data_IF_188792867432
#
_entry.id   IF_188792867432
#
_cell.length_a   1.000
_cell.length_b   1.000
_cell.length_c   1.000
_cell.angle_alpha   90.00
_cell.angle_beta   90.00
_cell.angle_gamma   90.00
#
_symmetry.space_group_name_H-M   'P 1'
#
loop_
_entity.id
_entity.type
_entity.pdbx_description
1 polymer ?
#
# COMPACT_ATOMS: atom_id res chain seq x y z
N UNK A 1 -43.19 -29.23 -4.57
CA UNK A 1 -42.78 -30.46 -4.43
C UNK A 1 -42.24 -30.23 -6.61
N UNK A 2 -40.76 -30.71 -6.64
CA UNK A 2 -39.40 -31.17 -5.93
C UNK A 2 -38.53 -30.20 -5.84
N UNK A 3 -37.99 -31.08 -4.56
CA UNK A 3 -36.88 -30.04 -3.26
C UNK A 3 -35.95 -30.02 -4.21
N UNK A 4 -34.71 -28.62 -3.82
CA UNK A 4 -33.93 -29.31 -4.50
C UNK A 4 -32.90 -27.91 -3.24
N UNK A 5 -32.54 -28.23 -2.55
CA UNK A 5 -31.25 -27.38 -1.38
C UNK A 5 -30.50 -27.27 -2.18
N UNK A 6 -30.26 -25.73 -2.29
CA UNK A 6 -29.19 -25.04 -3.18
C UNK A 6 -28.46 -24.93 -1.43
N UNK A 7 -27.85 -25.46 -0.89
CA UNK A 7 -27.05 -24.75 -0.24
C UNK A 7 -25.99 -23.73 -0.81
N UNK A 8 -25.73 -22.72 -0.59
CA UNK A 8 -24.77 -21.84 -0.70
C UNK A 8 -23.63 -22.34 -0.10
N UNK A 9 -22.22 -22.30 -0.77
CA UNK A 9 -21.29 -23.15 0.02
C UNK A 9 -20.81 -21.47 0.43
N UNK A 10 -20.24 -21.63 2.08
CA UNK A 10 -19.78 -20.70 3.02
C UNK A 10 -19.02 -19.66 2.20
N UNK A 11 -19.38 -17.92 2.33
CA UNK A 11 -18.85 -17.45 1.80
C UNK A 11 -17.99 -16.94 3.37
N UNK A 12 -16.99 -17.04 2.89
CA UNK A 12 -15.86 -16.66 3.92
C UNK A 12 -15.34 -15.11 3.50
N UNK A 13 -16.05 -14.43 4.31
CA UNK A 13 -15.77 -13.04 4.21
C UNK A 13 -14.21 -12.81 4.88
N UNK A 14 -13.29 -12.42 4.33
CA UNK A 14 -11.60 -12.17 4.91
C UNK A 14 -11.65 -10.73 5.60
N UNK A 15 -12.77 -10.42 6.43
CA UNK A 15 -12.41 -9.32 6.82
C UNK A 15 -12.04 -8.91 8.30
N UNK A 16 -12.02 -10.26 9.17
CA UNK A 16 -11.67 -10.65 10.62
C UNK A 16 -10.39 -10.61 10.71
N UNK A 17 -9.08 -10.47 10.14
CA UNK A 17 -8.18 -10.42 11.14
C UNK A 17 -7.84 -9.10 11.26
N UNK A 18 -7.66 -9.22 12.74
CA UNK A 18 -6.85 -7.97 13.86
C UNK A 18 -5.86 -7.29 13.18
N UNK A 19 -5.64 -5.70 13.33
CA UNK A 19 -4.87 -5.27 12.79
C UNK A 19 -3.73 -5.52 13.63
N UNK A 20 -3.28 -6.15 14.42
CA UNK A 20 -2.01 -6.60 15.19
C UNK A 20 -1.76 -7.82 14.30
N UNK A 21 -2.52 -8.97 14.08
CA UNK A 21 -2.50 -9.80 13.24
C UNK A 21 -1.53 -9.46 11.95
N UNK A 22 -2.40 -8.37 11.39
CA UNK A 22 -1.62 -8.10 9.74
C UNK A 22 -0.43 -7.73 9.87
N UNK A 23 -0.09 -6.85 10.97
CA UNK A 23 0.83 -5.87 11.62
C UNK A 23 2.14 -7.32 11.79
N UNK A 24 1.45 -8.12 12.56
CA UNK A 24 3.08 -9.45 12.73
C UNK A 24 3.32 -10.35 11.67
N UNK A 25 2.58 -10.75 10.28
CA UNK A 25 1.93 -10.57 9.26
C UNK A 25 3.14 -9.87 8.59
N UNK A 26 3.16 -8.49 8.01
CA UNK A 26 3.63 -7.88 7.53
C UNK A 26 4.93 -7.71 7.84
N UNK A 27 5.19 -7.90 9.25
CA UNK A 27 6.89 -7.71 9.62
C UNK A 27 7.62 -9.08 9.56
N UNK A 28 7.30 -10.07 9.67
CA UNK A 28 7.51 -11.70 8.73
C UNK A 28 8.34 -11.41 7.48
N UNK A 29 6.90 -11.39 6.89
CA UNK A 29 7.26 -10.72 5.29
C UNK A 29 8.32 -9.78 4.65
N UNK A 30 8.37 -8.40 5.40
CA UNK A 30 9.25 -7.90 5.43
C UNK A 30 10.55 -8.39 5.80
N UNK A 31 11.17 -8.60 6.97
CA UNK A 31 11.96 -8.98 7.73
C UNK A 31 13.09 -10.55 6.46
N UNK A 32 11.51 -11.26 6.15
CA UNK A 32 12.29 -12.24 5.18
C UNK A 32 12.58 -11.42 4.03
N UNK A 33 12.16 -10.86 3.24
CA UNK A 33 12.49 -10.49 1.99
C UNK A 33 13.80 -9.15 1.89
N UNK A 34 13.95 -8.27 3.42
CA UNK A 34 15.07 -7.80 3.78
C UNK A 34 16.15 -8.62 3.71
N UNK A 35 15.82 -9.87 4.45
CA UNK A 35 17.00 -10.67 4.86
C UNK A 35 17.47 -11.80 3.53
N UNK A 36 16.49 -11.13 2.17
CA UNK A 36 16.94 -12.01 1.36
C UNK A 36 17.87 -11.33 -0.04
N UNK A 37 16.65 -10.14 -0.15
CA UNK A 37 17.46 -9.45 -1.06
C UNK A 37 18.61 -7.98 -0.57
N UNK A 38 19.12 -7.99 0.97
CA UNK A 38 19.78 -6.87 1.40
C UNK A 38 19.02 -5.84 1.42
N UNK A 39 17.68 -5.35 1.31
CA UNK A 39 16.78 -4.00 1.18
C UNK A 39 15.37 -4.25 1.73
N UNK A 40 14.87 -3.46 2.39
CA UNK A 40 13.63 -3.47 3.08
C UNK A 40 12.39 -3.30 2.00
N UNK A 41 11.45 -4.24 1.76
CA UNK A 41 10.77 -3.42 1.19
C UNK A 41 9.66 -2.23 1.35
N UNK A 42 8.79 -1.92 0.89
CA UNK A 42 7.86 -0.97 1.07
C UNK A 42 6.80 -1.40 1.26
N UNK A 43 5.63 -1.07 2.02
CA UNK A 43 4.25 -1.06 1.72
C UNK A 43 3.72 -0.53 0.33
N UNK A 44 2.33 -0.82 -0.22
CA UNK A 44 1.53 -0.57 -1.29
C UNK A 44 0.36 -0.90 -0.68
N UNK A 45 -0.70 0.73 -0.07
CA UNK A 45 -1.33 -0.18 0.55
C UNK A 45 -2.90 1.53 0.06
N UNK A 46 -4.42 0.60 0.63
CA UNK A 46 -5.24 1.96 0.33
C UNK A 46 -5.20 2.53 2.05
N UNK A 47 -5.69 4.07 1.99
CA UNK A 47 -5.99 4.55 3.29
C UNK A 47 -6.73 4.02 4.16
N UNK A 48 -7.94 3.32 3.92
CA UNK A 48 -8.85 2.69 5.40
C UNK A 48 -8.22 1.62 5.59
N UNK A 49 -7.43 0.68 5.10
CA UNK A 49 -6.97 -0.38 4.76
C UNK A 49 -5.51 -0.14 6.11
N UNK A 50 -5.14 0.79 5.68
CA UNK A 50 -3.24 1.48 6.73
C UNK A 50 -4.15 2.16 7.70
N UNK A 51 -5.46 2.15 7.57
CA UNK A 51 -6.32 3.19 8.75
C UNK A 51 -6.41 1.82 10.08
N UNK A 52 -7.45 0.92 9.48
CA UNK A 52 -7.92 -0.24 10.36
C UNK A 52 -6.92 -1.12 10.70
N UNK A 53 -5.77 -1.26 9.97
CA UNK A 53 -4.80 -2.05 10.76
C UNK A 53 -3.31 -1.66 11.27
N UNK A 54 -3.93 -0.22 11.54
CA UNK A 54 -2.36 0.31 12.21
C UNK A 54 -1.45 0.20 11.61
N UNK A 55 -1.26 -0.05 10.31
CA UNK A 55 0.32 0.44 9.51
C UNK A 55 1.20 1.19 9.99
N UNK A 56 0.65 2.43 10.49
CA UNK A 56 1.45 3.30 10.68
C UNK A 56 2.60 3.05 12.10
N UNK A 57 2.10 1.86 12.81
CA UNK A 57 3.09 1.46 14.02
C UNK A 57 3.93 0.39 13.82
N UNK A 58 4.21 -0.07 12.02
CA UNK A 58 5.16 -0.74 11.99
C UNK A 58 6.35 0.19 11.61
N UNK A 59 7.74 0.30 12.12
CA UNK A 59 9.13 0.82 12.63
C UNK A 59 9.34 0.10 11.13
N UNK A 60 10.36 1.24 10.51
CA UNK A 60 11.65 1.58 9.71
C UNK A 60 10.51 0.52 8.51
N UNK A 61 9.59 1.05 7.86
CA UNK A 61 8.40 0.25 6.99
C UNK A 61 8.24 2.15 6.19
N UNK A 62 8.36 2.12 5.21
CA UNK A 62 8.27 3.12 3.80
C UNK A 62 6.77 3.41 3.67
N UNK A 63 5.92 3.79 2.73
CA UNK A 63 4.85 3.36 2.47
C UNK A 63 4.33 4.36 1.05
N UNK A 64 3.94 3.16 0.35
CA UNK A 64 2.89 3.99 -0.71
C UNK A 64 1.69 3.79 -1.02
N UNK A 65 1.11 5.15 -0.36
CA UNK A 65 -0.49 5.30 -0.15
C UNK A 65 -1.35 5.42 -1.46
N UNK A 66 -2.22 4.96 -1.45
CA UNK A 66 -3.21 4.80 -2.70
C UNK A 66 -4.51 5.50 -1.72
N UNK A 67 -4.77 6.74 -2.45
CA UNK A 67 -5.83 8.09 -2.31
C UNK A 67 -6.05 8.59 -3.42
N UNK A 68 -7.60 8.19 -4.36
CA UNK A 68 -8.00 8.64 -5.21
C UNK A 68 -8.58 9.70 -5.60
N UNK A 69 -9.59 9.96 -4.73
CA UNK A 69 -10.69 10.43 -4.28
C UNK A 69 -10.63 11.95 -3.54
N UNK A 70 -9.13 12.29 -3.10
CA UNK A 70 -8.67 13.43 -2.50
C UNK A 70 -7.05 13.86 -2.24
N UNK A 71 -6.90 15.01 -2.20
CA UNK A 71 -5.56 15.34 -1.97
C UNK A 71 -4.98 14.95 -0.45
N UNK A 72 -3.44 14.09 -0.06
CA UNK A 72 -3.42 14.27 1.43
C UNK A 72 -3.48 15.30 2.47
N UNK A 73 -3.75 16.51 1.90
CA UNK A 73 -4.20 17.92 3.01
C UNK A 73 -5.69 17.56 3.79
N UNK A 74 -5.27 16.35 4.60
CA UNK A 74 -6.69 15.75 5.38
C UNK A 74 -7.45 14.68 5.52
N UNK A 75 -6.18 13.64 4.59
CA UNK A 75 -5.90 12.50 4.90
C UNK A 75 -4.77 11.62 5.42
N UNK A 76 -3.68 12.76 5.44
CA UNK A 76 -2.77 12.60 5.70
C UNK A 76 -1.67 13.31 6.61
N UNK A 77 -2.60 13.87 7.65
CA UNK A 77 -2.27 14.68 8.71
C UNK A 77 -1.19 13.91 9.81
N UNK A 78 -0.08 14.08 9.57
CA UNK A 78 0.82 13.31 10.98
C UNK A 78 1.29 11.73 10.28
N UNK A 79 1.37 11.56 9.13
CA UNK A 79 1.40 10.04 8.36
C UNK A 79 2.84 10.39 7.45
N UNK A 80 4.26 9.78 7.83
CA UNK A 80 5.07 9.84 6.41
C UNK A 80 5.13 9.22 5.74
N UNK A 81 4.86 9.13 4.50
CA UNK A 81 4.89 7.81 3.31
C UNK A 81 6.22 8.59 1.69
N UNK A 82 5.84 7.50 1.19
CA UNK A 82 7.02 8.24 0.26
C UNK A 82 6.61 8.27 -1.12
N UNK A 83 5.69 7.50 -1.78
CA UNK A 83 4.98 7.48 -2.81
C UNK A 83 3.58 7.37 -2.29
N UNK A 84 2.75 8.85 -3.49
CA UNK A 84 1.33 8.52 -3.41
C UNK A 84 0.78 8.67 -4.77
N UNK A 85 -0.58 7.30 -4.71
CA UNK A 85 -0.78 6.77 -5.99
C UNK A 85 -2.39 7.54 -6.12
N UNK A 86 -2.23 8.75 -6.90
CA UNK A 86 -3.02 9.65 -7.06
C UNK A 86 -4.49 9.30 -8.14
N UNK A 87 -4.15 9.07 -9.03
CA UNK A 87 -4.97 8.48 -10.10
C UNK A 87 -5.04 7.57 -10.88
N UNK A 88 -6.19 6.44 -11.72
CA UNK A 88 -5.69 5.56 -11.98
C UNK A 88 -6.42 5.74 -13.19
N UNK A 89 -6.70 7.23 -13.36
CA UNK A 89 -6.79 7.07 -14.88
C UNK A 89 -6.28 8.26 -15.58
N UNK A 90 -4.89 8.26 -15.59
CA UNK A 90 -3.78 9.36 -15.76
C UNK A 90 -3.94 9.15 -17.39
N UNK A 91 -3.69 10.29 -18.41
CA UNK A 91 -3.05 9.96 -19.47
C UNK A 91 -1.94 10.26 -19.71
N UNK A 92 -0.82 10.02 -19.74
CA UNK A 92 0.58 10.20 -20.20
C UNK A 92 0.97 9.96 -21.96
N UNK A 93 1.43 10.80 -22.70
CA UNK A 93 1.93 10.71 -23.78
C UNK A 93 3.09 9.66 -23.80
N UNK A 94 2.74 9.07 -25.05
CA UNK A 94 3.69 7.72 -25.28
C UNK A 94 3.00 6.50 -24.68
N UNK A 95 2.18 6.66 -23.36
CA UNK A 95 1.15 5.26 -23.27
C UNK A 95 -0.42 5.63 -23.74
N UNK A 96 -0.83 3.81 -24.59
CA UNK A 96 -1.74 3.94 -24.65
C UNK A 96 -2.93 3.16 -23.22
N UNK A 97 -4.22 4.28 -23.87
CA UNK A 97 -5.02 4.07 -22.20
C UNK A 97 -5.04 4.94 -20.88
N UNK A 98 -5.73 5.06 -19.95
CA UNK A 98 -5.42 5.12 -18.29
C UNK A 98 -4.28 4.20 -17.91
N UNK A 99 -3.58 5.11 -17.42
CA UNK A 99 -2.53 4.67 -16.30
C UNK A 99 -2.77 5.34 -15.08
N UNK A 100 -2.11 4.74 -14.35
CA UNK A 100 -1.76 4.72 -12.84
C UNK A 100 -0.95 6.22 -12.55
N UNK A 101 -1.25 7.55 -11.66
CA UNK A 101 -0.32 8.33 -11.69
C UNK A 101 0.11 8.55 -10.18
N UNK A 102 2.00 8.65 -10.05
CA UNK A 102 2.22 8.42 -8.34
C UNK A 102 2.87 9.88 -8.27
N UNK A 103 2.81 10.36 -7.09
CA UNK A 103 3.72 11.54 -7.05
C UNK A 103 5.03 10.83 -5.53
N UNK A 104 6.43 10.82 -5.92
CA UNK A 104 7.20 11.18 -4.56
C UNK A 104 6.89 12.19 -3.04
N UNK A 105 7.11 11.91 -2.33
CA UNK A 105 7.19 12.73 -1.45
C UNK A 105 8.50 13.45 -0.98
N UNK A 106 8.61 14.58 -2.28
CA UNK A 106 10.29 14.90 -1.82
C UNK A 106 10.56 15.89 -2.95
N UNK A 107 11.57 16.73 -3.11
CA UNK A 107 12.01 17.30 -4.06
C UNK A 107 12.89 16.44 -5.06
N UNK A 108 13.88 17.28 -6.11
CA UNK A 108 14.53 16.06 -6.77
C UNK A 108 15.51 16.03 -6.08
N UNK A 109 15.79 16.53 -5.53
CA UNK A 109 17.41 16.31 -4.62
C UNK A 109 17.05 15.20 -3.50
N UNK A 110 15.93 15.39 -2.53
CA UNK A 110 15.56 14.41 -2.25
C UNK A 110 15.34 12.44 -3.20
N UNK A 111 14.87 12.55 -3.72
CA UNK A 111 14.29 11.38 -4.88
C UNK A 111 16.13 11.23 -5.38
N UNK A 112 16.75 11.98 -5.71
CA UNK A 112 18.20 11.50 -6.10
C UNK A 112 18.92 10.92 -5.07
N UNK A 113 18.67 10.93 -4.08
CA UNK A 113 19.06 10.77 -2.33
C UNK A 113 18.58 9.08 -1.85
N UNK A 114 17.45 9.30 -2.31
CA UNK A 114 16.36 8.12 -1.74
C UNK A 114 17.01 7.22 -2.86
N UNK A 115 16.80 7.20 -3.98
CA UNK A 115 17.57 6.34 -5.05
C UNK A 115 19.20 5.91 -4.66
N UNK A 116 19.74 6.68 -4.38
CA UNK A 116 21.13 6.15 -4.36
C UNK A 116 21.26 5.70 -2.48
N UNK A 117 19.77 5.50 -1.98
CA UNK A 117 20.55 5.01 -1.11
C UNK A 117 19.47 2.78 -1.52
N UNK A 118 19.30 3.15 -2.43
CA UNK A 118 18.50 1.81 -3.17
C UNK A 118 19.56 1.41 -4.32
N UNK A 119 20.46 1.81 -4.88
CA UNK A 119 21.63 1.52 -5.91
C UNK A 119 21.88 0.02 -5.39
N UNK A 120 22.10 -1.22 -6.18
CA UNK A 120 22.82 -2.15 -6.05
C UNK A 120 24.16 -1.91 -6.18
#
# INVERSE_FOLDING_TARGET
MIRGSFTLPTFLHLACRDGATIRNEARIFLDNLERHHGKRPMIYTTVDFFEDTGLWRLAGVEFWLRSVADHPNGVHDGIAWSFWHYSLTGLVPGIAGPVDINVFSGSRPAWIDWLGTRSL
#
